data_IF_215183900390
#
_entry.id   IF_215183900390
#
_cell.length_a   1.000
_cell.length_b   1.000
_cell.length_c   1.000
_cell.angle_alpha   90.00
_cell.angle_beta   90.00
_cell.angle_gamma   90.00
#
_symmetry.space_group_name_H-M   'P 1'
#
loop_
_entity.id
_entity.type
_entity.pdbx_description
1 polymer ?
#
# COMPACT_ATOMS: atom_id res chain seq x y z
N UNK A 1 -21.38 -110.23 41.77
CA UNK A 1 -20.89 -109.21 42.88
C UNK A 1 -19.43 -108.89 42.25
N UNK A 2 -19.05 -107.84 41.90
CA UNK A 2 -17.86 -107.78 41.36
C UNK A 2 -16.61 -107.59 42.55
N UNK A 3 -15.93 -108.58 42.66
CA UNK A 3 -14.57 -108.19 43.64
C UNK A 3 -13.94 -107.23 44.04
N UNK A 4 -14.01 -106.92 45.70
CA UNK A 4 -13.56 -105.24 45.22
C UNK A 4 -12.18 -105.00 45.05
N UNK A 5 -11.15 -106.07 44.70
CA UNK A 5 -10.01 -106.51 43.71
C UNK A 5 -10.12 -105.96 42.48
N UNK A 6 -11.31 -106.01 41.48
CA UNK A 6 -10.97 -105.55 40.62
C UNK A 6 -11.43 -104.10 40.15
N UNK A 7 -12.84 -103.81 41.36
CA UNK A 7 -13.02 -102.36 41.28
C UNK A 7 -11.79 -100.97 41.50
N UNK A 8 -10.64 -101.81 42.69
CA UNK A 8 -9.58 -101.61 43.00
C UNK A 8 -8.53 -100.73 41.36
N UNK A 9 -8.94 -102.10 40.35
CA UNK A 9 -7.84 -102.27 39.17
C UNK A 9 -8.37 -101.17 38.48
N UNK A 10 -9.61 -101.12 38.25
CA UNK A 10 -10.44 -100.40 37.23
C UNK A 10 -10.20 -98.50 37.51
N UNK A 11 -10.74 -98.73 39.25
CA UNK A 11 -10.63 -97.36 39.34
C UNK A 11 -9.00 -96.70 39.33
N UNK A 12 -7.78 -97.02 39.38
CA UNK A 12 -6.34 -97.24 39.23
C UNK A 12 -6.42 -97.06 37.38
N UNK A 13 -7.01 -97.80 36.76
CA UNK A 13 -6.69 -97.51 35.38
C UNK A 13 -7.60 -96.56 34.90
N UNK A 14 -8.64 -96.28 35.35
CA UNK A 14 -9.44 -94.43 35.26
C UNK A 14 -8.42 -93.26 35.48
N UNK A 15 -8.03 -93.39 37.07
CA UNK A 15 -7.30 -92.41 37.74
C UNK A 15 -5.78 -92.62 36.43
N UNK A 16 -5.15 -93.16 36.06
CA UNK A 16 -4.08 -93.34 35.90
C UNK A 16 -4.58 -92.69 33.56
N UNK A 17 -5.89 -92.60 33.64
CA UNK A 17 -6.22 -92.06 32.03
C UNK A 17 -6.56 -91.27 32.33
N UNK A 18 -6.97 -90.38 33.19
CA UNK A 18 -7.15 -89.19 33.68
C UNK A 18 -6.22 -88.60 33.91
N UNK A 19 -5.56 -88.78 34.01
CA UNK A 19 -3.89 -87.82 34.74
C UNK A 19 -3.57 -87.85 33.23
N UNK A 20 -3.02 -88.82 32.46
CA UNK A 20 -3.03 -88.70 31.43
C UNK A 20 -3.42 -87.32 30.33
N UNK A 21 -5.22 -87.51 30.31
CA UNK A 21 -5.92 -86.28 30.01
C UNK A 21 -5.91 -85.14 30.43
N UNK A 22 -5.58 -85.12 31.77
CA UNK A 22 -4.86 -83.90 32.67
C UNK A 22 -3.75 -83.17 31.86
N UNK A 23 -2.62 -84.15 31.52
CA UNK A 23 -1.19 -83.40 31.43
C UNK A 23 -1.44 -83.06 30.40
N UNK A 24 -1.88 -83.88 28.91
CA UNK A 24 -2.35 -83.52 27.88
C UNK A 24 -2.79 -81.68 27.84
N UNK A 25 -4.13 -82.15 28.64
CA UNK A 25 -4.59 -80.89 28.85
C UNK A 25 -4.09 -79.32 29.28
N UNK A 26 -3.27 -79.63 30.24
CA UNK A 26 -1.98 -78.55 30.90
C UNK A 26 -0.76 -78.28 29.72
N UNK A 27 -0.49 -79.00 29.26
CA UNK A 27 0.14 -78.40 28.22
C UNK A 27 0.15 -77.87 27.00
N UNK A 28 -1.54 -78.31 26.54
CA UNK A 28 -2.07 -78.02 25.38
C UNK A 28 -2.57 -76.14 26.20
N UNK A 29 -2.61 -76.13 27.28
CA UNK A 29 -3.12 -74.90 27.99
C UNK A 29 -1.72 -73.71 28.02
N UNK A 30 -0.51 -74.60 28.25
CA UNK A 30 0.71 -73.94 28.02
C UNK A 30 1.13 -73.24 26.37
N UNK A 31 0.92 -73.87 25.71
CA UNK A 31 1.01 -74.23 24.27
C UNK A 31 0.38 -72.75 23.85
N UNK A 32 -1.08 -72.74 24.28
CA UNK A 32 -2.12 -71.67 23.97
C UNK A 32 -1.57 -70.32 24.84
N UNK A 33 -1.21 -69.87 25.98
CA UNK A 33 -0.73 -68.78 26.25
C UNK A 33 0.06 -68.93 25.85
N UNK A 34 1.44 -69.59 25.48
CA UNK A 34 2.76 -69.01 24.62
C UNK A 34 2.81 -68.46 23.25
N UNK A 35 1.45 -69.25 22.59
CA UNK A 35 1.28 -68.30 21.33
C UNK A 35 0.31 -67.28 21.29
N UNK A 36 -0.38 -66.84 22.25
CA UNK A 36 -1.54 -66.09 22.66
C UNK A 36 -0.27 -65.06 23.01
N UNK A 37 0.83 -65.02 24.03
CA UNK A 37 1.54 -64.39 24.30
C UNK A 37 2.53 -63.66 23.17
N UNK A 38 3.49 -64.62 22.67
CA UNK A 38 4.02 -64.40 21.25
C UNK A 38 3.22 -63.52 20.08
N UNK A 39 1.90 -63.47 19.89
CA UNK A 39 1.26 -62.89 19.36
C UNK A 39 0.89 -61.94 19.55
N UNK A 40 0.57 -61.07 20.91
CA UNK A 40 0.52 -60.12 21.69
C UNK A 40 1.74 -59.34 21.35
N UNK A 41 2.74 -59.76 21.96
CA UNK A 41 4.49 -59.14 21.60
C UNK A 41 4.37 -59.01 19.84
N UNK A 42 4.22 -59.53 19.26
CA UNK A 42 4.39 -59.11 17.68
C UNK A 42 3.32 -57.84 17.44
N UNK A 43 2.00 -58.10 17.78
CA UNK A 43 1.06 -56.78 17.72
C UNK A 43 1.55 -55.33 18.23
N UNK A 44 2.14 -55.44 19.33
CA UNK A 44 2.64 -54.80 20.21
C UNK A 44 3.95 -53.81 19.62
N UNK A 45 4.74 -55.02 18.73
CA UNK A 45 5.81 -54.21 18.22
C UNK A 45 6.14 -53.82 17.36
N UNK A 46 4.68 -54.33 16.46
CA UNK A 46 4.22 -53.60 15.22
C UNK A 46 3.47 -52.08 15.47
N UNK A 47 2.84 -52.11 16.56
CA UNK A 47 2.39 -50.88 17.15
C UNK A 47 3.39 -49.70 17.59
N UNK A 48 4.06 -50.31 18.28
CA UNK A 48 5.30 -49.75 18.62
C UNK A 48 6.31 -48.99 17.84
N UNK A 49 6.54 -50.16 16.55
CA UNK A 49 7.25 -49.35 15.28
C UNK A 49 6.33 -48.46 14.34
N UNK A 50 4.82 -48.15 14.49
CA UNK A 50 4.18 -47.65 13.27
C UNK A 50 3.75 -46.33 14.20
N UNK A 51 4.08 -46.18 15.54
CA UNK A 51 4.39 -45.01 16.10
C UNK A 51 5.94 -44.34 16.24
N UNK A 52 6.61 -44.92 16.44
CA UNK A 52 7.94 -45.08 16.20
C UNK A 52 8.19 -43.63 15.02
N UNK A 53 7.68 -44.54 13.68
CA UNK A 53 7.51 -43.85 12.32
C UNK A 53 6.52 -42.61 12.34
N UNK A 54 5.59 -42.66 13.23
CA UNK A 54 4.63 -40.95 12.60
C UNK A 54 5.34 -40.06 13.71
N UNK A 55 6.29 -40.54 14.85
CA UNK A 55 7.08 -39.44 15.93
C UNK A 55 8.34 -38.93 14.70
N UNK A 56 8.83 -40.06 14.21
CA UNK A 56 10.17 -39.75 13.31
C UNK A 56 9.43 -38.47 11.69
N UNK A 57 8.40 -39.23 11.48
CA UNK A 57 7.94 -38.47 10.39
C UNK A 57 6.92 -36.79 10.66
N UNK A 58 6.91 -36.85 12.23
CA UNK A 58 6.37 -35.43 12.81
C UNK A 58 7.51 -34.55 13.18
N UNK A 59 8.72 -35.36 13.42
CA UNK A 59 9.91 -34.78 13.72
C UNK A 59 10.18 -34.05 12.56
N UNK A 60 10.16 -34.65 11.48
CA UNK A 60 10.78 -34.28 9.86
C UNK A 60 9.76 -33.17 9.68
N UNK A 61 8.62 -33.24 9.39
CA UNK A 61 7.58 -32.84 9.24
C UNK A 61 8.07 -30.92 10.44
N UNK A 62 8.14 -31.19 11.06
CA UNK A 62 8.35 -30.06 11.93
C UNK A 62 9.96 -29.30 12.04
N UNK A 63 10.80 -30.16 11.31
CA UNK A 63 12.64 -29.19 11.04
C UNK A 63 11.98 -29.13 9.62
N UNK A 64 11.49 -29.70 8.72
CA UNK A 64 11.38 -28.70 7.47
C UNK A 64 10.23 -27.58 7.47
N UNK A 65 9.29 -27.68 8.25
CA UNK A 65 8.65 -26.10 8.65
C UNK A 65 9.15 -24.91 9.15
N UNK A 66 10.44 -25.65 10.14
CA UNK A 66 11.16 -24.60 10.67
C UNK A 66 12.07 -23.94 9.80
N UNK A 67 12.87 -24.78 8.96
CA UNK A 67 13.64 -25.04 7.98
C UNK A 67 13.21 -23.70 7.21
N UNK A 68 11.77 -24.27 6.58
CA UNK A 68 10.94 -23.16 5.53
C UNK A 68 10.82 -21.80 6.27
N UNK A 69 10.70 -22.03 7.25
CA UNK A 69 10.25 -20.61 8.16
C UNK A 69 11.65 -19.41 8.34
N UNK A 70 12.58 -20.16 8.54
CA UNK A 70 13.67 -19.57 8.25
C UNK A 70 14.48 -18.98 7.48
N UNK A 71 14.11 -19.57 6.08
CA UNK A 71 14.47 -19.60 4.84
C UNK A 71 13.82 -18.70 4.22
N UNK A 72 12.47 -18.64 4.21
CA UNK A 72 11.85 -17.79 4.10
C UNK A 72 11.43 -16.32 4.34
N UNK A 73 12.21 -16.26 6.03
CA UNK A 73 12.52 -14.96 6.65
C UNK A 73 13.53 -14.70 5.94
N UNK A 74 14.60 -15.39 5.94
CA UNK A 74 15.74 -15.08 4.93
C UNK A 74 16.05 -14.10 3.97
N UNK A 75 15.33 -15.28 3.27
CA UNK A 75 14.79 -14.81 1.91
C UNK A 75 14.16 -12.99 2.04
N UNK A 76 13.30 -12.97 2.36
CA UNK A 76 12.62 -11.70 2.81
C UNK A 76 13.15 -10.99 3.65
N UNK A 77 14.07 -11.32 4.01
CA UNK A 77 15.57 -9.94 4.47
C UNK A 77 16.73 -9.88 4.31
N UNK A 78 17.05 -10.53 3.07
CA UNK A 78 18.29 -10.29 2.41
C UNK A 78 18.91 -8.81 2.09
N UNK A 79 18.05 -8.13 2.22
CA UNK A 79 18.54 -6.72 2.04
C UNK A 79 18.87 -5.94 3.68
N UNK A 80 17.93 -6.48 4.22
CA UNK A 80 17.86 -5.78 5.87
C UNK A 80 19.14 -6.77 6.50
N UNK A 81 19.53 -8.00 6.92
CA UNK A 81 20.09 -9.03 7.66
C UNK A 81 22.02 -7.75 7.20
N UNK A 82 21.89 -7.36 6.65
CA UNK A 82 23.68 -6.93 6.44
C UNK A 82 23.51 -5.38 6.96
N UNK A 83 22.55 -5.17 6.56
CA UNK A 83 22.36 -3.75 7.60
C UNK A 83 22.25 -3.49 8.93
N UNK A 84 21.55 -4.70 9.48
CA UNK A 84 21.58 -4.78 10.96
C UNK A 84 22.67 -5.69 11.47
N UNK A 85 23.39 -6.59 11.02
CA UNK A 85 24.57 -6.60 10.89
C UNK A 85 25.66 -5.83 11.45
N UNK A 86 25.81 -4.68 10.21
CA UNK A 86 26.69 -3.71 9.99
C UNK A 86 26.36 -2.45 11.12
N UNK A 87 24.97 -2.13 11.46
CA UNK A 87 24.52 -1.74 12.88
C UNK A 87 24.96 -2.93 14.34
N UNK A 88 25.11 -4.05 14.17
CA UNK A 88 25.21 -4.38 15.76
C UNK A 88 26.99 -4.42 15.24
N UNK A 89 27.92 -4.12 14.72
CA UNK A 89 29.13 -4.33 14.71
C UNK A 89 29.38 -2.68 14.84
N UNK A 90 29.25 -2.03 14.43
CA UNK A 90 28.96 -0.72 14.78
C UNK A 90 28.47 0.01 16.47
N UNK A 91 27.42 -0.61 16.51
CA UNK A 91 27.34 -0.27 17.76
C UNK A 91 28.37 -1.10 18.64
N UNK A 92 28.96 -2.27 18.64
CA UNK A 92 29.95 -2.60 19.75
C UNK A 92 31.07 -1.78 19.89
N UNK A 93 31.57 -1.09 18.47
CA UNK A 93 32.30 -0.20 18.31
C UNK A 93 32.38 1.04 18.99
N UNK A 94 30.93 1.45 19.02
CA UNK A 94 30.62 2.82 19.52
C UNK A 94 30.36 3.29 20.48
N UNK A 95 29.53 2.41 20.75
CA UNK A 95 28.85 2.32 22.58
C UNK A 95 30.13 2.38 23.58
N UNK A 96 30.88 1.55 23.34
CA UNK A 96 32.04 1.91 24.55
C UNK A 96 32.89 2.91 24.37
N UNK A 97 33.40 3.15 23.35
CA UNK A 97 33.85 4.75 22.90
C UNK A 97 33.41 5.88 23.49
N UNK A 98 31.57 6.22 23.51
CA UNK A 98 31.33 7.16 23.90
C UNK A 98 30.80 6.58 25.78
N UNK A 99 30.58 5.52 25.74
CA UNK A 99 30.47 5.29 27.59
C UNK A 99 32.02 6.19 27.86
N UNK A 100 33.42 5.67 27.54
CA UNK A 100 34.67 6.46 27.95
C UNK A 100 34.62 8.31 28.11
N UNK A 101 33.82 8.45 26.51
CA UNK A 101 34.19 9.74 26.44
C UNK A 101 33.35 10.73 27.66
N UNK A 102 32.06 9.80 27.74
CA UNK A 102 30.85 10.40 28.10
C UNK A 102 31.72 10.55 30.29
N UNK A 103 32.15 9.01 30.55
CA UNK A 103 32.91 8.92 31.60
C UNK A 103 34.04 10.58 32.22
N UNK A 104 34.49 10.53 30.65
CA UNK A 104 35.74 11.31 30.81
C UNK A 104 34.99 12.64 30.71
N UNK A 105 33.94 13.32 30.31
CA UNK A 105 33.20 14.65 30.13
C UNK A 105 33.00 14.97 31.40
N UNK A 106 31.73 13.84 32.00
CA UNK A 106 30.54 14.04 33.03
C UNK A 106 31.19 13.85 34.43
N UNK A 107 32.44 12.97 34.39
CA UNK A 107 33.52 12.43 35.96
C UNK A 107 32.47 11.31 36.43
N UNK A 108 31.21 11.41 36.05
CA UNK A 108 30.56 10.20 37.02
C UNK A 108 29.26 9.08 35.98
N UNK A 109 29.59 8.02 36.40
CA UNK A 109 28.68 6.81 35.59
C UNK A 109 27.50 7.02 34.76
N UNK A 110 26.93 7.94 35.76
CA UNK A 110 25.35 8.78 34.78
C UNK A 110 26.06 9.13 32.98
N UNK A 111 27.17 10.02 33.39
CA UNK A 111 28.26 10.28 32.12
C UNK A 111 28.27 9.52 31.32
N UNK A 112 28.14 8.08 31.26
CA UNK A 112 28.74 7.36 30.70
C UNK A 112 26.79 7.01 29.29
N UNK A 113 25.88 6.75 30.56
CA UNK A 113 24.54 6.86 29.85
C UNK A 113 24.58 7.83 28.88
N UNK A 114 24.40 8.69 28.62
CA UNK A 114 24.17 10.11 28.09
C UNK A 114 24.50 9.65 26.72
N UNK A 115 25.74 9.75 25.93
CA UNK A 115 26.24 9.78 24.64
C UNK A 115 25.12 8.06 24.45
N UNK A 116 25.69 6.73 25.22
CA UNK A 116 24.37 5.79 25.10
C UNK A 116 22.85 6.08 24.44
N UNK A 117 22.34 6.68 25.44
CA UNK A 117 21.00 6.77 25.49
C UNK A 117 20.67 7.92 24.17
N UNK A 118 21.55 8.64 23.55
CA UNK A 118 21.46 9.55 22.03
C UNK A 118 21.10 8.39 21.20
N UNK A 119 22.49 7.68 21.14
CA UNK A 119 22.42 7.23 19.90
C UNK A 119 21.72 5.72 19.95
N UNK A 120 21.07 5.19 21.42
CA UNK A 120 20.28 3.86 21.14
C UNK A 120 18.71 4.60 20.97
N UNK A 121 18.24 5.87 21.16
CA UNK A 121 17.54 6.87 21.04
C UNK A 121 16.93 6.50 19.80
N UNK A 122 18.18 6.92 18.70
CA UNK A 122 17.87 6.76 17.50
C UNK A 122 17.56 5.24 16.82
N UNK A 123 17.89 4.34 17.25
CA UNK A 123 17.91 3.01 16.55
C UNK A 123 16.25 2.95 17.75
N UNK A 124 16.01 2.87 18.30
CA UNK A 124 14.74 2.54 18.67
C UNK A 124 13.33 2.99 18.37
N UNK A 125 13.66 4.51 17.62
CA UNK A 125 12.74 5.02 16.79
C UNK A 125 12.99 4.21 15.60
N UNK A 126 13.74 4.03 14.84
CA UNK A 126 13.70 3.61 13.65
C UNK A 126 13.70 2.00 13.68
N UNK A 127 14.13 1.40 14.67
CA UNK A 127 13.22 -0.01 14.68
C UNK A 127 11.47 0.21 14.95
N UNK A 128 11.09 1.11 15.61
CA UNK A 128 9.92 1.49 15.52
C UNK A 128 9.03 2.18 14.86
N UNK A 129 9.90 2.87 14.01
CA UNK A 129 9.31 3.05 12.85
C UNK A 129 8.78 1.30 11.55
N UNK A 130 9.76 0.93 11.82
CA UNK A 130 9.69 -0.80 10.87
C UNK A 130 8.76 -1.30 11.62
N UNK A 131 8.85 -1.96 12.51
CA UNK A 131 7.70 -2.15 13.59
C UNK A 131 6.34 -1.60 13.23
N UNK A 132 5.73 -0.27 13.24
CA UNK A 132 4.88 0.10 12.81
C UNK A 132 4.44 -0.19 11.55
N UNK A 133 5.57 0.00 10.68
CA UNK A 133 5.19 0.16 9.32
C UNK A 133 4.18 -1.66 9.06
N UNK A 134 5.21 -2.39 9.23
CA UNK A 134 4.70 -3.82 9.58
C UNK A 134 3.14 -4.06 9.95
N UNK A 135 3.12 -3.92 11.41
CA UNK A 135 1.98 -3.84 12.02
C UNK A 135 0.57 -3.48 11.92
N UNK A 136 0.95 -1.79 11.37
CA UNK A 136 -0.19 -1.26 11.32
C UNK A 136 0.14 -0.04 10.00
N UNK A 137 0.04 -0.67 8.81
CA UNK A 137 0.41 -0.02 7.24
C UNK A 137 -0.21 1.23 7.16
N UNK A 138 -1.66 1.31 7.75
CA UNK A 138 -1.94 2.36 8.06
C UNK A 138 -1.66 3.72 8.56
N UNK A 139 -1.15 3.64 9.82
CA UNK A 139 -0.79 4.39 10.80
C UNK A 139 0.15 5.35 10.11
N UNK A 140 0.35 7.12 10.41
CA UNK A 140 1.28 7.91 10.13
C UNK A 140 2.33 7.73 11.17
N UNK A 141 3.69 7.36 10.39
CA UNK A 141 4.79 7.00 11.15
C UNK A 141 6.08 8.34 11.21
N UNK A 142 5.13 9.57 10.81
CA UNK A 142 5.93 10.77 10.52
C UNK A 142 6.79 11.08 11.93
N UNK A 143 5.97 10.73 12.83
CA UNK A 143 6.54 11.28 14.33
C UNK A 143 7.95 10.29 14.35
N UNK A 144 7.60 9.31 14.75
CA UNK A 144 8.61 8.00 14.93
C UNK A 144 10.07 8.67 13.82
N UNK A 145 10.15 9.21 12.57
CA UNK A 145 10.73 9.46 11.65
C UNK A 145 11.61 10.80 12.10
N UNK A 146 10.46 11.90 12.81
CA UNK A 146 11.38 13.15 13.30
C UNK A 146 11.67 12.54 14.44
N UNK A 147 11.46 11.82 15.63
CA UNK A 147 12.00 11.06 16.34
C UNK A 147 13.75 10.57 16.19
N UNK A 148 13.75 9.77 14.99
CA UNK A 148 14.86 9.46 14.21
C UNK A 148 15.83 10.78 13.50
N UNK A 149 15.39 11.35 12.66
CA UNK A 149 16.31 12.55 12.30
C UNK A 149 17.07 13.72 13.19
N UNK A 150 15.85 14.10 14.72
CA UNK A 150 16.32 14.81 15.97
C UNK A 150 17.28 13.95 16.88
N UNK A 151 17.67 12.86 17.03
CA UNK A 151 18.64 11.85 17.43
C UNK A 151 20.04 11.82 17.01
N UNK A 152 19.61 11.98 15.31
CA UNK A 152 20.53 11.80 14.66
C UNK A 152 21.36 12.73 14.18
N UNK A 153 20.60 14.14 14.21
CA UNK A 153 21.03 15.27 14.10
C UNK A 153 21.88 15.50 15.56
N UNK A 154 21.62 15.50 16.65
CA UNK A 154 22.55 15.13 17.87
C UNK A 154 23.43 14.27 17.91
N UNK A 155 23.62 13.41 17.14
CA UNK A 155 24.70 12.41 17.33
C UNK A 155 26.05 13.06 16.36
N UNK A 156 25.35 13.61 14.91
CA UNK A 156 26.18 14.37 14.03
C UNK A 156 27.08 15.74 14.67
N UNK A 157 25.84 16.20 15.59
CA UNK A 157 26.79 17.44 16.07
C UNK A 157 27.73 17.10 17.27
N UNK A 158 27.55 16.28 18.16
CA UNK A 158 28.47 15.56 18.46
C UNK A 158 29.69 15.18 18.30
N UNK A 159 29.63 14.30 17.38
CA UNK A 159 30.24 13.80 16.16
C UNK A 159 31.60 14.85 15.82
N UNK A 160 30.78 16.04 15.41
CA UNK A 160 31.17 17.40 14.52
C UNK A 160 32.33 17.96 15.68
N UNK A 161 31.54 18.50 16.60
CA UNK A 161 32.32 19.01 18.06
C UNK A 161 33.69 17.96 18.32
N UNK A 162 33.40 16.66 18.36
CA UNK A 162 34.33 15.73 18.92
C UNK A 162 35.79 16.05 17.93
N UNK A 163 35.35 15.70 16.46
CA UNK A 163 36.41 15.78 15.59
C UNK A 163 36.81 17.16 15.25
N UNK A 164 35.85 18.31 15.52
CA UNK A 164 36.54 19.74 15.63
C UNK A 164 38.27 20.19 16.29
N UNK A 165 38.15 19.16 17.30
CA UNK A 165 39.39 19.34 18.51
C UNK A 165 40.47 19.01 17.24
N UNK A 166 39.97 17.95 16.54
CA UNK A 166 41.45 17.54 15.31
C UNK A 166 41.58 18.03 13.72
N UNK A 167 40.84 19.03 13.76
CA UNK A 167 40.69 19.59 12.58
C UNK A 167 39.09 19.81 11.68
N UNK A 168 39.08 20.28 10.89
CA UNK A 168 37.47 20.63 10.30
C UNK A 168 37.62 19.54 9.41
N UNK A 169 38.09 18.72 8.53
CA UNK A 169 38.59 17.31 7.76
C UNK A 169 38.24 16.24 8.79
N UNK A 170 38.43 16.33 10.21
CA UNK A 170 38.30 14.85 10.87
C UNK A 170 36.29 15.57 11.59
N UNK A 171 36.51 16.46 11.62
CA UNK A 171 34.87 17.14 12.11
C UNK A 171 33.88 16.49 11.00
N UNK A 172 34.12 17.44 10.03
CA UNK A 172 33.07 16.91 8.83
C UNK A 172 33.01 15.16 8.22
N UNK A 173 34.52 14.42 8.65
CA UNK A 173 33.78 12.93 8.25
C UNK A 173 33.41 12.20 9.33
N UNK A 174 34.32 12.69 10.39
CA UNK A 174 33.14 12.04 11.70
C UNK A 174 31.56 12.72 12.26
N UNK A 175 31.34 12.93 11.29
CA UNK A 175 29.68 13.49 11.71
C UNK A 175 29.16 13.33 10.17
N UNK A 176 29.82 12.87 9.18
CA UNK A 176 28.90 12.56 8.12
C UNK A 176 28.83 10.55 7.91
N UNK A 177 29.69 10.56 8.51
CA UNK A 177 30.06 8.83 9.11
C UNK A 177 29.06 8.44 9.92
N UNK A 178 28.74 9.45 11.06
CA UNK A 178 27.62 9.15 12.23
C UNK A 178 26.28 9.38 11.57
N UNK A 179 26.06 9.88 10.59
CA UNK A 179 24.52 10.12 9.65
C UNK A 179 24.43 8.98 9.22
N UNK A 180 25.25 8.51 7.91
CA UNK A 180 25.66 8.01 6.88
C UNK A 180 24.98 6.28 6.92
N UNK A 181 24.80 5.90 8.58
CA UNK A 181 24.28 4.55 8.83
C UNK A 181 22.63 4.59 8.61
N UNK A 182 22.41 5.71 8.89
CA UNK A 182 21.03 6.04 9.44
C UNK A 182 20.49 6.36 8.57
N UNK A 183 20.83 6.91 7.32
CA UNK A 183 20.48 7.51 6.19
C UNK A 183 20.48 6.09 5.11
N UNK A 184 21.59 5.02 5.13
CA UNK A 184 21.33 3.83 4.93
C UNK A 184 20.45 3.03 5.26
N UNK A 185 19.82 3.20 6.42
CA UNK A 185 18.84 2.17 7.27
C UNK A 185 17.35 2.89 6.70
N UNK A 186 17.28 4.21 6.33
CA UNK A 186 16.34 5.09 6.08
C UNK A 186 15.46 4.00 4.62
N UNK A 187 16.73 4.64 3.85
CA UNK A 187 16.65 4.31 2.34
C UNK A 187 16.07 2.76 1.82
N UNK A 188 17.35 1.89 2.51
CA UNK A 188 16.55 0.41 2.31
C UNK A 188 15.66 -0.35 3.13
N UNK A 189 15.24 0.51 4.13
CA UNK A 189 14.22 -0.57 4.90
C UNK A 189 13.31 0.16 5.39
N UNK A 190 12.77 1.89 5.48
CA UNK A 190 11.94 2.51 5.61
C UNK A 190 10.75 2.93 4.53
N UNK A 191 11.51 3.00 3.44
CA UNK A 191 10.98 3.71 2.18
C UNK A 191 11.01 2.48 1.15
N UNK A 192 10.81 1.27 1.22
CA UNK A 192 11.09 0.91 -0.33
C UNK A 192 10.90 1.45 -1.44
N UNK A 193 11.48 1.60 -2.70
CA UNK A 193 10.99 2.40 -3.62
C UNK A 193 10.22 1.80 -4.23
N UNK A 194 8.59 2.58 -4.29
CA UNK A 194 7.47 2.25 -4.83
C UNK A 194 7.75 2.52 -6.37
N UNK A 195 7.34 1.53 -7.26
CA UNK A 195 7.56 1.59 -8.47
C UNK A 195 6.49 2.73 -8.83
N UNK A 196 6.65 3.64 -10.46
CA UNK A 196 6.41 4.64 -10.78
C UNK A 196 4.61 4.36 -10.61
N UNK A 197 4.58 2.82 -11.42
CA UNK A 197 2.77 2.72 -11.13
C UNK A 197 2.14 2.41 -10.34
N UNK A 198 2.99 2.31 -8.88
CA UNK A 198 1.87 2.52 -7.15
C UNK A 198 2.02 3.68 -7.23
N UNK A 199 3.15 4.87 -7.82
CA UNK A 199 2.76 6.36 -6.98
C UNK A 199 1.91 6.94 -8.27
N UNK A 200 1.64 6.46 -9.58
CA UNK A 200 0.39 6.94 -10.02
C UNK A 200 -1.15 6.32 -9.52
N UNK A 201 -1.05 5.30 -9.29
CA UNK A 201 -2.04 4.69 -8.29
C UNK A 201 -2.88 5.47 -7.14
N UNK A 202 -1.84 5.16 -6.54
CA UNK A 202 -2.15 5.94 -5.17
C UNK A 202 -2.19 7.60 -5.39
N UNK A 203 -1.98 8.10 -6.69
CA UNK A 203 -2.18 10.16 -6.73
C UNK A 203 -3.45 10.03 -6.82
N UNK A 204 -4.19 9.09 -8.29
CA UNK A 204 -5.45 8.43 -8.13
C UNK A 204 -6.21 8.72 -7.28
N UNK A 205 -6.10 7.27 -6.69
CA UNK A 205 -6.88 7.01 -5.16
C UNK A 205 -6.62 8.08 -4.25
N UNK A 206 -6.11 9.01 -3.85
CA UNK A 206 -6.27 9.84 -3.16
C UNK A 206 -6.90 11.21 -3.90
N UNK A 207 -6.79 11.18 -5.13
CA UNK A 207 -7.67 12.32 -5.86
C UNK A 207 -9.26 12.04 -5.81
N UNK A 208 -9.45 10.41 -5.65
CA UNK A 208 -10.44 9.73 -5.98
C UNK A 208 -11.40 9.85 -4.52
N UNK A 209 -10.52 9.77 -3.51
CA UNK A 209 -10.67 9.93 -1.91
C UNK A 209 -11.57 11.29 -1.58
N UNK A 210 -10.23 12.63 -2.32
CA UNK A 210 -10.71 13.50 -2.26
C UNK A 210 -11.89 14.64 -2.94
N UNK A 211 -12.10 13.66 -3.86
CA UNK A 211 -12.93 14.47 -4.89
C UNK A 211 -14.91 13.23 -4.25
N UNK A 212 -14.66 12.23 -3.85
CA UNK A 212 -15.54 11.54 -2.70
C UNK A 212 -15.86 12.56 -1.29
N UNK A 213 -14.84 13.00 -0.71
CA UNK A 213 -14.92 13.45 0.48
C UNK A 213 -15.69 14.81 0.48
N UNK A 214 -15.53 15.47 -0.71
CA UNK A 214 -15.82 16.83 -1.51
C UNK A 214 -17.36 16.52 -1.59
N UNK A 215 -17.85 15.61 -2.72
CA UNK A 215 -19.12 14.97 -2.58
C UNK A 215 -20.06 14.96 -1.60
N UNK A 216 -19.17 14.25 -0.37
CA UNK A 216 -19.96 13.71 0.71
C UNK A 216 -20.34 14.86 1.53
N UNK A 217 -19.36 16.17 1.59
CA UNK A 217 -19.66 17.48 2.10
C UNK A 217 -20.70 18.45 1.81
N UNK A 218 -20.51 18.28 0.25
CA UNK A 218 -21.75 19.63 -0.53
C UNK A 218 -22.72 18.63 0.00
N UNK A 219 -22.96 17.16 -0.41
CA UNK A 219 -24.07 16.11 0.25
C UNK A 219 -25.23 16.74 1.51
N UNK A 220 -24.13 16.95 2.40
CA UNK A 220 -24.42 16.78 4.15
C UNK A 220 -25.26 18.21 3.57
N UNK A 221 -24.72 19.53 3.07
CA UNK A 221 -24.60 20.75 2.87
C UNK A 221 -26.14 21.00 2.12
N UNK A 222 -26.38 20.41 1.42
CA UNK A 222 -28.27 19.95 0.56
C UNK A 222 -28.94 19.54 1.07
N UNK A 223 -28.63 18.28 1.94
CA UNK A 223 -29.74 17.22 2.38
C UNK A 223 -30.81 18.31 3.06
N UNK A 224 -32.32 17.81 3.79
CA UNK A 224 -32.96 18.33 4.34
C UNK A 224 -33.20 17.78 5.90
N UNK A 225 -32.95 18.71 6.51
CA UNK A 225 -33.25 17.68 8.10
C UNK A 225 -34.82 17.47 8.13
N UNK A 226 -35.46 16.55 8.27
CA UNK A 226 -36.42 16.23 8.71
C UNK A 226 -36.57 15.57 10.65
N UNK A 227 -37.50 16.50 11.24
CA UNK A 227 -37.34 16.29 12.32
C UNK A 227 -39.14 15.61 13.07
N UNK A 228 -38.82 14.41 13.38
CA UNK A 228 -39.81 14.04 13.55
C UNK A 228 -40.79 14.24 14.94
N UNK A 229 -42.29 13.79 15.33
CA UNK A 229 -43.00 14.46 16.77
C UNK A 229 -42.39 14.30 18.13
N UNK A 230 -41.63 13.20 17.77
CA UNK A 230 -40.56 12.86 19.04
C UNK A 230 -39.09 13.91 19.51
N UNK A 231 -39.03 14.53 18.52
CA UNK A 231 -37.43 15.53 18.59
C UNK A 231 -36.26 14.88 18.03
N UNK A 232 -36.36 14.10 17.11
CA UNK A 232 -35.55 12.92 16.38
C UNK A 232 -35.08 13.56 14.83
N UNK A 233 -33.66 14.52 15.23
CA UNK A 233 -33.35 14.72 13.43
C UNK A 233 -32.83 13.64 12.48
N UNK A 234 -33.37 14.02 11.57
CA UNK A 234 -32.28 12.89 10.50
C UNK A 234 -32.55 13.63 9.26
N UNK A 235 -31.10 13.94 8.43
CA UNK A 235 -30.80 13.64 7.23
C UNK A 235 -31.54 13.38 5.73
N UNK A 236 -32.37 13.85 4.83
CA UNK A 236 -33.23 13.17 3.90
C UNK A 236 -32.20 13.33 2.44
N UNK A 237 -31.62 12.56 1.89
CA UNK A 237 -30.67 13.20 0.44
C UNK A 237 -31.99 12.85 -0.73
N UNK A 238 -32.05 14.03 -1.40
CA UNK A 238 -32.39 12.95 -2.83
C UNK A 238 -32.07 12.31 -3.64
N UNK A 239 -32.64 11.52 -3.81
CA UNK A 239 -31.94 10.68 -4.74
C UNK A 239 -31.87 10.74 -6.35
N UNK A 240 -30.45 10.78 -6.80
CA UNK A 240 -30.47 11.02 -8.40
C UNK A 240 -28.52 11.27 -8.62
N UNK A 241 -28.67 11.58 -9.90
CA UNK A 241 -27.71 11.84 -10.41
C UNK A 241 -26.50 13.31 -10.32
N UNK A 242 -26.02 12.91 -9.56
CA UNK A 242 -25.50 14.77 -9.19
C UNK A 242 -24.13 15.06 -9.75
N UNK A 243 -23.80 16.66 -10.44
CA UNK A 243 -22.48 16.98 -10.48
C UNK A 243 -22.28 17.35 -9.53
N UNK A 244 -20.76 18.14 -9.28
CA UNK A 244 -20.20 18.95 -8.16
C UNK A 244 -20.19 20.12 -9.26
N UNK A 245 -21.06 21.39 -9.17
CA UNK A 245 -20.79 22.64 -9.53
C UNK A 245 -20.07 23.54 -8.19
N UNK A 246 -19.06 23.93 -8.49
CA UNK A 246 -18.16 24.18 -7.45
C UNK A 246 -18.09 23.81 -5.72
N UNK A 247 -18.99 24.15 -4.85
CA UNK A 247 -19.51 23.97 -3.50
C UNK A 247 -20.57 23.28 -3.62
N UNK A 248 -21.81 23.15 -4.56
CA UNK A 248 -23.04 22.42 -4.50
C UNK A 248 -23.27 21.56 -5.38
N UNK A 249 -24.28 20.55 -5.20
CA UNK A 249 -24.73 19.51 -5.70
C UNK A 249 -25.32 19.72 -6.83
N UNK A 250 -25.49 19.69 -8.05
CA UNK A 250 -26.43 20.56 -9.55
C UNK A 250 -26.92 18.95 -9.75
N UNK A 251 -28.29 18.75 -9.75
CA UNK A 251 -29.23 17.09 -10.60
C UNK A 251 -28.91 17.22 -12.10
N UNK A 252 -27.81 16.06 -12.16
CA UNK A 252 -27.83 16.23 -13.36
C UNK A 252 -29.16 15.74 -14.36
N UNK A 253 -29.98 16.84 -15.51
CA UNK A 253 -31.50 16.11 -16.05
C UNK A 253 -30.63 15.47 -16.59
N UNK A 254 -30.86 14.15 -16.79
CA UNK A 254 -30.97 13.56 -18.19
C UNK A 254 -32.33 14.22 -18.72
N UNK A 255 -31.14 14.04 -20.24
CA UNK A 255 -32.66 14.48 -21.18
C UNK A 255 -33.55 13.41 -21.51
N UNK A 256 -34.92 13.89 -21.67
CA UNK A 256 -35.76 12.28 -21.77
C UNK A 256 -35.36 12.09 -22.92
N UNK A 257 -35.05 11.16 -23.11
CA UNK A 257 -34.67 10.12 -24.32
C UNK A 257 -35.94 9.64 -25.07
N UNK A 258 -37.01 9.83 -24.62
CA UNK A 258 -38.50 9.77 -25.44
C UNK A 258 -38.60 10.90 -25.92
N UNK A 259 -38.31 12.28 -25.39
CA UNK A 259 -38.85 13.80 -26.00
C UNK A 259 -37.37 13.56 -27.20
N UNK A 260 -36.23 13.03 -26.72
CA UNK A 260 -35.11 13.04 -27.98
C UNK A 260 -36.10 12.33 -28.80
N UNK A 261 -36.01 10.87 -29.04
CA UNK A 261 -36.86 10.16 -29.84
C UNK A 261 -37.80 10.77 -30.85
N UNK A 262 -39.01 11.24 -30.18
CA UNK A 262 -40.19 12.28 -30.74
C UNK A 262 -39.70 13.39 -31.46
N UNK A 263 -39.00 14.15 -30.98
CA UNK A 263 -38.20 15.27 -31.85
C UNK A 263 -37.48 14.57 -33.13
N UNK A 264 -36.68 13.78 -32.81
CA UNK A 264 -36.06 12.85 -34.01
C UNK A 264 -37.15 12.72 -35.19
N UNK A 265 -38.29 11.84 -34.60
CA UNK A 265 -39.07 11.15 -35.42
C UNK A 265 -40.01 12.71 -36.00
N UNK A 266 -40.37 13.55 -35.39
CA UNK A 266 -41.03 14.63 -36.20
C UNK A 266 -40.10 15.38 -37.33
N UNK A 267 -38.83 15.34 -37.00
CA UNK A 267 -37.77 15.97 -37.78
C UNK A 267 -37.88 15.14 -39.04
N UNK A 268 -37.56 14.08 -38.81
CA UNK A 268 -37.61 12.85 -40.18
C UNK A 268 -38.78 13.30 -40.52
N UNK A 269 -40.17 13.24 -40.08
CA UNK A 269 -41.35 13.55 -40.51
C UNK A 269 -41.81 14.74 -41.55
N UNK A 270 -41.36 15.93 -41.17
CA UNK A 270 -40.90 17.14 -41.61
C UNK A 270 -40.29 17.26 -42.36
N UNK A 271 -39.08 16.61 -43.06
CA UNK A 271 -37.97 16.07 -43.62
C UNK A 271 -38.43 15.75 -44.66
N UNK A 272 -39.16 14.47 -44.50
CA UNK A 272 -40.27 13.97 -45.47
C UNK A 272 -41.42 14.67 -46.34
N UNK A 273 -42.30 15.58 -45.37
CA UNK A 273 -43.04 16.02 -46.16
C UNK A 273 -42.35 16.93 -47.07
N UNK A 274 -41.29 17.92 -46.82
CA UNK A 274 -40.65 18.68 -47.21
C UNK A 274 -40.18 18.12 -49.25
N UNK A 275 -39.87 16.72 -49.16
CA UNK A 275 -39.69 16.08 -50.40
C UNK A 275 -41.56 15.97 -50.73
N UNK A 276 -41.56 17.12 -51.65
CA UNK A 276 -42.43 17.13 -52.78
C UNK A 276 -41.77 16.76 -54.48
N UNK A 277 -42.56 15.88 -54.86
CA UNK A 277 -41.91 15.19 -55.98
C UNK A 277 -41.27 15.94 -57.38
N UNK A 278 -39.67 15.38 -57.66
CA UNK A 278 -39.02 16.15 -58.76
C UNK A 278 -39.90 15.63 -60.30
N UNK A 279 -39.63 17.04 -60.70
CA UNK A 279 -40.15 17.03 -62.17
C UNK A 279 -38.67 16.16 -62.73
N UNK A 280 -39.31 15.15 -63.38
CA UNK A 280 -38.42 14.26 -64.18
C UNK A 280 -37.61 15.11 -65.23
N UNK A 281 -36.04 14.31 -65.02
CA UNK A 281 -34.87 14.22 -66.04
C UNK A 281 -34.27 12.85 -66.13
N UNK A 282 -34.95 12.42 -66.82
CA UNK A 282 -33.99 10.91 -67.95
C UNK A 282 -33.14 10.47 -66.97
N UNK A 283 -33.59 8.69 -67.41
CA UNK A 283 -33.17 7.59 -66.78
C UNK A 283 -31.39 7.43 -67.43
N UNK A 284 -30.06 7.24 -66.92
CA UNK A 284 -28.95 6.07 -66.89
C UNK A 284 -28.98 5.62 -66.26
N UNK A 285 -28.86 4.06 -66.44
CA UNK A 285 -28.46 3.23 -66.07
C UNK A 285 -26.87 3.06 -65.07
N UNK A 286 -27.00 3.18 -63.92
CA UNK A 286 -25.73 3.20 -63.23
C UNK A 286 -25.61 1.44 -63.14
N UNK A 287 -24.73 0.92 -63.61
CA UNK A 287 -24.33 -0.44 -63.23
C UNK A 287 -23.70 -0.79 -62.36
N UNK A 288 -23.99 -1.58 -61.91
CA UNK A 288 -23.60 -2.74 -60.34
C UNK A 288 -22.41 -2.64 -59.74
N UNK A 289 -22.35 -1.80 -58.75
CA UNK A 289 -21.09 -1.79 -58.17
C UNK A 289 -20.79 -2.51 -57.16
N UNK A 290 -20.05 -3.44 -57.33
CA UNK A 290 -19.75 -4.63 -56.32
C UNK A 290 -19.58 -3.66 -54.92
N UNK A 291 -20.45 -4.36 -53.78
CA UNK A 291 -20.26 -4.15 -52.48
C UNK A 291 -18.70 -4.68 -51.90
N UNK A 292 -17.83 -3.85 -51.77
CA UNK A 292 -16.87 -4.40 -51.12
C UNK A 292 -17.10 -5.09 -49.86
N UNK A 293 -16.60 -6.25 -49.31
CA UNK A 293 -17.16 -6.94 -48.50
C UNK A 293 -15.35 -6.47 -47.64
N UNK A 294 -15.48 -5.75 -46.84
CA UNK A 294 -14.07 -6.05 -46.04
C UNK A 294 -13.52 -6.74 -45.49
N UNK A 295 -12.60 -7.87 -46.01
CA UNK A 295 -12.14 -8.68 -45.37
C UNK A 295 -10.98 -8.01 -44.99
N UNK A 296 -10.52 -7.97 -43.54
CA UNK A 296 -9.41 -7.19 -43.28
C UNK A 296 -8.32 -7.90 -43.15
N UNK A 297 -7.17 -8.08 -43.98
CA UNK A 297 -5.88 -8.25 -43.21
C UNK A 297 -5.68 -7.88 -42.33
N UNK A 298 -4.41 -8.76 -41.62
CA UNK A 298 -4.04 -8.80 -40.27
C UNK A 298 -2.78 -7.36 -40.12
N UNK A 299 -2.49 -6.80 -40.87
CA UNK A 299 -1.82 -5.34 -40.61
C UNK A 299 -1.68 -4.21 -40.38
N UNK A 300 -3.14 -4.09 -39.15
CA UNK A 300 -3.26 -3.13 -38.92
C UNK A 300 -2.94 -2.47 -37.93
N UNK A 301 -1.46 -1.85 -37.75
CA UNK A 301 -1.03 -0.84 -36.45
C UNK A 301 -2.24 -0.29 -35.91
N UNK A 302 -2.44 -0.51 -34.44
CA UNK A 302 -2.78 0.09 -33.26
C UNK A 302 -3.14 1.33 -33.26
N UNK A 303 -4.33 1.77 -33.56
CA UNK A 303 -4.44 3.45 -33.91
C UNK A 303 -4.77 3.83 -32.11
N UNK A 304 -3.11 4.27 -31.93
CA UNK A 304 -3.49 5.38 -30.64
C UNK A 304 -3.97 6.63 -31.57
N UNK A 305 -5.68 6.84 -30.47
CA UNK A 305 -5.52 8.33 -31.10
C UNK A 305 -4.68 9.25 -30.58
N UNK A 306 -4.70 10.27 -31.78
CA UNK A 306 -3.73 11.15 -31.53
C UNK A 306 -4.49 12.34 -30.43
N UNK A 307 -3.34 12.17 -29.20
CA UNK A 307 -3.87 13.28 -28.06
C UNK A 307 -4.17 14.65 -28.29
N UNK A 308 -5.59 14.73 -28.60
CA UNK A 308 -5.94 16.09 -28.34
C UNK A 308 -5.40 17.08 -27.31
N UNK A 309 -4.76 18.13 -28.25
CA UNK A 309 -3.89 19.27 -28.03
C UNK A 309 -4.67 19.43 -27.56
N UNK A 310 -5.31 20.13 -25.97
CA UNK A 310 -5.97 21.74 -26.15
C UNK A 310 -5.43 22.13 -26.03
N UNK A 311 -6.41 23.74 -26.93
CA UNK A 311 -5.08 24.76 -27.48
C UNK A 311 -5.27 25.84 -25.98
N UNK A 312 -3.78 25.81 -26.32
CA UNK A 312 -3.91 26.77 -25.08
C UNK A 312 -4.34 27.99 -25.30
N UNK A 313 -5.17 28.47 -24.25
CA UNK A 313 -6.25 29.72 -23.92
C UNK A 313 -5.30 31.06 -24.51
N UNK A 314 -5.95 31.31 -25.48
CA UNK A 314 -4.97 32.74 -25.98
C UNK A 314 -4.46 33.67 -25.20
N UNK A 315 -3.38 33.96 -24.90
CA UNK A 315 -2.51 34.58 -23.99
C UNK A 315 -2.98 36.04 -24.28
N UNK A 316 -3.43 36.91 -23.90
CA UNK A 316 -2.99 38.38 -23.46
C UNK A 316 -1.71 38.44 -23.73
N UNK A 317 -1.98 39.77 -25.22
CA UNK A 317 -0.39 39.62 -25.85
C UNK A 317 -0.06 41.42 -25.10
N UNK A 318 0.85 41.58 -24.70
CA UNK A 318 1.53 43.14 -24.10
C UNK A 318 0.79 44.22 -24.42
N UNK A 319 1.13 44.10 -25.78
CA UNK A 319 0.28 45.68 -26.28
C UNK A 319 -1.26 45.52 -25.83
N UNK A 320 -1.68 44.60 -25.70
CA UNK A 320 -3.19 44.76 -24.74
C UNK A 320 -3.44 44.81 -23.49
N UNK A 321 -2.16 44.32 -23.00
CA UNK A 321 -2.27 44.58 -21.29
C UNK A 321 -1.64 46.11 -21.45
N UNK A 322 -1.03 46.24 -22.44
CA UNK A 322 -0.42 48.15 -22.41
C UNK A 322 -2.16 49.56 -22.27
N UNK A 323 -2.91 48.49 -23.27
CA UNK A 323 -3.39 49.48 -23.64
C UNK A 323 -4.84 49.11 -22.34
N UNK A 324 -5.40 48.29 -22.16
CA UNK A 324 -5.85 48.33 -20.94
C UNK A 324 -5.29 48.61 -19.41
N UNK A 325 -3.73 48.82 -18.98
CA UNK A 325 -3.19 49.19 -18.71
C UNK A 325 -3.88 50.89 -18.18
N UNK A 326 -3.65 51.44 -19.45
CA UNK A 326 -3.63 52.90 -19.71
C UNK A 326 -5.13 53.50 -19.73
N UNK A 327 -6.20 52.42 -20.18
CA UNK A 327 -7.46 52.93 -19.48
C UNK A 327 -7.57 53.15 -17.99
N UNK A 328 -7.49 51.99 -16.93
CA UNK A 328 -7.41 51.64 -15.88
C UNK A 328 -7.08 52.63 -14.99
N UNK A 329 -5.81 53.74 -15.74
CA UNK A 329 -5.74 54.49 -15.27
C UNK A 329 -6.11 55.64 -14.96
N UNK A 330 -6.63 56.06 -16.28
CA UNK A 330 -7.57 57.24 -16.51
C UNK A 330 -9.32 56.99 -16.05
N UNK A 331 -9.38 55.59 -15.74
CA UNK A 331 -11.00 55.55 -14.66
C UNK A 331 -10.91 55.39 -13.20
N UNK A 332 -11.51 56.43 -12.74
CA UNK A 332 -11.11 57.11 -11.51
C UNK A 332 -12.35 55.99 -10.65
N UNK A 333 -12.76 54.84 -11.23
CA UNK A 333 -13.40 53.97 -10.79
C UNK A 333 -12.66 52.59 -10.30
N UNK A 334 -11.28 52.39 -11.07
CA UNK A 334 -10.91 51.75 -10.95
C UNK A 334 -9.26 52.32 -9.93
N UNK A 335 -8.81 51.37 -9.14
CA UNK A 335 -8.07 51.73 -7.76
C UNK A 335 -6.86 51.09 -7.88
N UNK A 336 -6.04 51.56 -8.96
CA UNK A 336 -4.56 51.13 -9.70
C UNK A 336 -3.48 51.84 -9.45
N UNK A 337 -2.42 51.25 -8.60
CA UNK A 337 -1.10 52.20 -8.54
C UNK A 337 -0.09 51.52 -9.38
N UNK A 338 -0.02 52.72 -10.08
CA UNK A 338 1.13 52.69 -10.99
C UNK A 338 1.84 52.22 -11.00
N UNK A 339 2.82 52.34 -9.80
CA UNK A 339 4.50 52.37 -8.95
C UNK A 339 4.55 51.11 -8.69
N UNK A 340 3.35 50.29 -8.38
CA UNK A 340 3.08 48.64 -7.57
C UNK A 340 3.21 47.83 -8.67
N UNK A 341 3.65 46.73 -8.98
CA UNK A 341 3.57 45.41 -9.81
C UNK A 341 2.94 44.51 -9.34
N UNK A 342 2.66 44.79 -8.05
CA UNK A 342 1.52 43.54 -7.45
C UNK A 342 0.03 44.69 -7.45
N UNK A 343 -0.01 46.05 -7.65
CA UNK A 343 -1.31 46.24 -8.17
C UNK A 343 -1.69 46.18 -9.44
N UNK A 344 -0.93 46.75 -10.13
CA UNK A 344 -0.71 46.25 -11.95
C UNK A 344 -1.43 44.83 -11.81
N UNK A 345 -0.69 43.92 -11.21
CA UNK A 345 -1.00 42.57 -11.39
C UNK A 345 -2.06 41.75 -11.17
N UNK A 346 -2.66 42.36 -10.12
CA UNK A 346 -3.89 42.43 -9.24
C UNK A 346 -5.46 42.38 -9.82
N UNK A 347 -5.13 44.04 -11.39
CA UNK A 347 -6.24 45.03 -11.47
C UNK A 347 -6.09 44.38 -12.86
N UNK A 348 -4.94 43.96 -13.36
CA UNK A 348 -5.25 43.56 -15.02
C UNK A 348 -5.50 41.62 -14.91
N UNK A 349 -5.34 40.80 -13.90
CA UNK A 349 -5.33 40.10 -13.62
C UNK A 349 -3.89 39.13 -14.94
N UNK A 350 -2.86 39.47 -14.62
CA UNK A 350 -1.64 39.59 -15.90
C UNK A 350 -0.61 38.52 -14.86
N UNK A 351 0.58 37.99 -15.43
CA UNK A 351 1.37 37.14 -14.87
C UNK A 351 2.36 38.93 -14.43
N UNK A 352 3.06 38.20 -13.03
CA UNK A 352 4.21 39.39 -12.22
C UNK A 352 5.11 39.69 -13.24
N UNK A 353 6.02 39.01 -14.59
CA UNK A 353 6.94 39.78 -15.02
C UNK A 353 6.16 40.67 -16.39
N UNK A 354 5.27 40.54 -16.29
CA UNK A 354 4.28 41.43 -17.58
C UNK A 354 3.89 42.36 -16.73
N UNK A 355 3.55 42.88 -15.38
CA UNK A 355 3.29 43.70 -14.48
C UNK A 355 4.18 44.90 -13.95
N UNK A 356 5.39 44.09 -13.87
CA UNK A 356 7.06 44.30 -13.94
C UNK A 356 7.09 45.12 -15.03
N UNK A 357 7.03 44.69 -16.33
CA UNK A 357 7.37 45.66 -17.58
C UNK A 357 6.77 47.21 -17.62
N UNK A 358 5.33 47.09 -17.23
CA UNK A 358 4.22 47.70 -16.98
C UNK A 358 4.54 49.16 -16.54
N UNK A 359 5.00 48.67 -15.34
CA UNK A 359 5.38 49.20 -14.20
C UNK A 359 6.74 50.47 -14.55
N UNK A 360 8.08 49.48 -15.25
CA UNK A 360 9.15 50.18 -15.36
C UNK A 360 9.26 51.26 -16.80
N UNK A 361 8.04 50.11 -17.68
CA UNK A 361 7.31 51.40 -18.63
C UNK A 361 6.99 53.01 -18.76
N UNK A 362 6.10 52.67 -17.79
CA UNK A 362 5.21 53.84 -16.82
C UNK A 362 6.42 54.32 -16.04
N UNK A 363 7.38 54.36 -15.78
CA UNK A 363 8.13 54.90 -14.76
C UNK A 363 9.33 55.61 -15.77
N UNK A 364 9.82 54.52 -16.83
CA UNK A 364 10.69 55.22 -17.88
C UNK A 364 10.19 54.92 -19.00
N UNK A 365 9.47 56.00 -19.74
CA UNK A 365 8.64 55.90 -21.22
C UNK A 365 9.64 56.34 -22.53
N UNK A 366 10.80 56.34 -21.94
CA UNK A 366 12.15 55.95 -23.10
C UNK A 366 12.53 54.54 -22.75
N UNK A 367 12.39 53.64 -22.22
CA UNK A 367 12.67 52.33 -22.06
C UNK A 367 12.01 51.46 -23.12
N UNK A 368 11.63 51.38 -24.08
CA UNK A 368 10.51 50.29 -25.03
C UNK A 368 11.14 48.99 -24.71
#
# INVERSE_FOLDING_TARGET
MTSWAEERRANRAADAEQNRQNADAAVARKLREQAARAEQARTDAAAAAKLADKQRETRRAARAAMLARVTGWLSTNRVRLPIYLLALVSAGMAVPAMAGYGLDTYGDVTGAALPALSELGMWAFALAVEVSRHRHPDRPVWALQLGTWVFAGVGFTLNVLHGWHRGWDAALVMGIVSIAGVIAHQLAVASPPRSPAERAASRIERKALRKVAKVRAAAVRTAVAEIDAAGTARLVFTPGRYTLDGRRLAAVVEPDRHAGDVLADEVSAFLADQVRPAHGVDDGPIVDAPVLTLDRPADQRESTPPRRTIPAPKARTIDQLRTEFAAAIDDPDVAINPASAESIRKTLHCAIKAARQLRDEHKNPNRK
#
